data_IF_739113811904
#
_entry.id   IF_739113811904
#
_cell.length_a   1.000
_cell.length_b   1.000
_cell.length_c   1.000
_cell.angle_alpha   90.00
_cell.angle_beta   90.00
_cell.angle_gamma   90.00
#
_symmetry.space_group_name_H-M   'P 1'
#
loop_
_entity.id
_entity.type
_entity.pdbx_description
1 polymer ?
#
# COMPACT_ATOMS: atom_id res chain seq x y z
N UNK A 1 15.25 17.27 21.30
CA UNK A 1 14.24 16.63 19.87
C UNK A 1 14.38 17.74 19.20
N UNK A 2 14.99 18.68 19.10
CA UNK A 2 15.08 19.32 18.29
C UNK A 2 14.96 19.14 16.64
N UNK A 3 16.27 18.14 16.13
CA UNK A 3 16.28 17.68 14.83
C UNK A 3 14.99 16.84 14.27
N UNK A 4 14.29 16.63 15.27
CA UNK A 4 12.87 15.78 15.08
C UNK A 4 11.43 16.98 14.84
N UNK A 5 11.64 17.67 15.71
CA UNK A 5 10.63 18.96 15.50
C UNK A 5 10.75 19.96 14.45
N UNK A 6 12.50 20.14 14.16
CA UNK A 6 12.44 20.54 12.79
C UNK A 6 11.86 19.65 11.60
N UNK A 7 12.68 18.45 11.68
CA UNK A 7 12.12 17.44 10.50
C UNK A 7 10.44 17.85 10.40
N UNK A 8 9.77 17.66 10.96
CA UNK A 8 8.21 17.54 10.99
C UNK A 8 7.63 19.12 11.01
N UNK A 9 8.06 19.86 11.16
CA UNK A 9 7.45 21.51 10.65
C UNK A 9 7.94 21.08 9.53
N UNK A 10 8.72 21.03 8.79
CA UNK A 10 9.34 21.33 7.30
C UNK A 10 8.45 20.21 6.44
N UNK A 11 8.20 19.01 7.03
CA UNK A 11 7.87 18.43 5.99
C UNK A 11 5.86 18.41 6.00
N UNK A 12 5.02 18.95 7.02
CA UNK A 12 3.90 19.62 7.66
C UNK A 12 3.71 20.75 6.86
N UNK A 13 4.61 22.05 6.81
CA UNK A 13 4.06 23.22 6.69
C UNK A 13 3.50 23.64 5.63
N UNK A 14 3.60 22.65 4.16
CA UNK A 14 2.65 22.58 3.11
C UNK A 14 1.45 21.63 2.37
N UNK A 15 1.42 20.73 3.60
CA UNK A 15 0.84 19.28 3.63
C UNK A 15 -0.28 19.11 4.47
N UNK A 16 -1.53 18.79 3.75
CA UNK A 16 -2.62 18.73 4.85
C UNK A 16 -1.86 16.43 5.59
N UNK A 17 -1.55 15.85 5.30
CA UNK A 17 -1.26 15.09 6.06
C UNK A 17 0.51 14.11 5.66
N UNK A 18 0.64 13.82 6.43
CA UNK A 18 2.20 13.28 6.19
C UNK A 18 2.29 11.55 6.76
N UNK A 19 3.25 11.05 6.07
CA UNK A 19 3.08 10.06 6.09
C UNK A 19 4.87 9.71 6.78
N UNK A 20 4.84 8.83 7.69
CA UNK A 20 5.98 8.10 8.32
C UNK A 20 6.65 6.92 7.61
N UNK A 21 7.41 6.56 6.99
CA UNK A 21 7.62 5.73 6.08
C UNK A 21 8.89 5.22 7.73
N UNK A 22 8.34 3.77 7.74
CA UNK A 22 8.67 2.56 9.09
C UNK A 22 8.59 3.46 9.97
N UNK A 23 7.45 3.44 10.57
CA UNK A 23 7.12 4.58 12.02
C UNK A 23 7.46 3.47 12.99
N UNK A 24 7.59 2.08 13.21
CA UNK A 24 8.19 1.98 13.67
C UNK A 24 9.75 2.33 14.40
N UNK A 25 10.48 2.79 13.15
CA UNK A 25 11.70 3.89 13.53
C UNK A 25 11.45 5.09 15.21
N UNK A 26 9.89 5.37 15.45
CA UNK A 26 10.49 5.74 16.56
C UNK A 26 10.29 5.22 17.52
N UNK A 27 10.36 3.88 17.86
CA UNK A 27 10.52 2.94 19.03
C UNK A 27 11.99 2.32 18.62
N UNK A 28 12.07 1.89 17.43
CA UNK A 28 13.42 1.41 17.49
C UNK A 28 13.90 0.95 15.79
N UNK A 29 15.32 1.00 15.55
CA UNK A 29 15.71 0.93 14.46
C UNK A 29 17.01 -0.56 14.18
N UNK A 30 16.72 -1.24 13.01
CA UNK A 30 17.46 -2.14 13.16
C UNK A 30 19.14 -1.70 12.49
N UNK A 31 19.89 -1.97 13.67
CA UNK A 31 21.42 -0.87 13.11
C UNK A 31 22.42 -1.98 12.58
N UNK A 32 22.80 -1.96 11.28
CA UNK A 32 23.58 -3.01 10.64
C UNK A 32 25.18 -2.33 10.89
N UNK A 33 26.51 -2.63 11.38
CA UNK A 33 27.51 -2.17 11.63
C UNK A 33 28.05 -1.75 10.24
N UNK A 34 28.72 -0.67 10.00
CA UNK A 34 29.18 -0.25 8.71
C UNK A 34 30.26 -1.90 8.16
N UNK A 35 30.09 -1.84 6.64
CA UNK A 35 30.70 -2.93 6.40
C UNK A 35 30.28 -4.17 6.58
N UNK A 36 28.99 -4.56 7.70
CA UNK A 36 28.83 -5.54 8.17
C UNK A 36 27.86 -6.25 6.92
N UNK A 37 27.15 -7.46 6.84
CA UNK A 37 25.84 -8.28 6.35
C UNK A 37 24.77 -7.70 7.21
N UNK A 38 23.59 -8.40 7.08
CA UNK A 38 22.33 -7.55 6.88
C UNK A 38 21.91 -8.59 8.50
N UNK A 39 22.89 -9.98 8.63
CA UNK A 39 22.27 -10.70 9.42
C UNK A 39 22.76 -10.43 11.12
N UNK A 40 24.17 -9.49 10.95
CA UNK A 40 24.93 -8.84 11.94
C UNK A 40 24.52 -7.84 12.79
N UNK A 41 23.43 -7.19 12.33
CA UNK A 41 22.97 -6.14 13.08
C UNK A 41 21.70 -6.10 14.69
N UNK A 42 21.61 -5.17 14.82
CA UNK A 42 20.61 -5.64 16.13
C UNK A 42 19.86 -3.96 16.42
N UNK A 43 18.75 -4.50 16.54
CA UNK A 43 17.94 -3.05 17.22
C UNK A 43 18.21 -2.22 18.89
N UNK A 44 18.22 -1.02 18.15
CA UNK A 44 18.60 0.24 19.17
C UNK A 44 17.27 0.86 19.26
N UNK A 45 16.76 1.05 20.38
CA UNK A 45 15.41 1.66 20.99
C UNK A 45 15.92 3.19 20.91
N UNK A 46 14.67 4.05 20.83
CA UNK A 46 14.91 5.00 20.78
C UNK A 46 13.60 5.78 22.11
N UNK A 47 13.57 6.67 22.33
CA UNK A 47 12.79 7.49 23.55
C UNK A 47 10.85 7.35 22.93
N UNK A 48 9.95 6.34 22.59
CA UNK A 48 8.77 6.09 21.72
C UNK A 48 7.96 6.49 22.52
N UNK A 49 7.65 7.59 23.76
CA UNK A 49 6.78 8.13 23.91
C UNK A 49 6.90 9.62 23.86
N UNK A 50 8.18 9.66 24.06
CA UNK A 50 8.47 11.34 24.07
C UNK A 50 8.40 11.91 22.36
N UNK A 51 8.97 11.19 21.67
CA UNK A 51 8.61 11.18 19.93
C UNK A 51 7.39 11.14 19.43
N UNK A 52 6.28 9.97 19.97
CA UNK A 52 5.00 10.14 19.95
C UNK A 52 3.97 10.85 20.22
N UNK A 53 4.45 12.26 21.49
CA UNK A 53 3.61 13.17 21.98
C UNK A 53 4.29 14.38 21.06
N UNK A 54 5.51 14.54 20.57
CA UNK A 54 6.17 15.42 19.57
C UNK A 54 5.36 15.47 18.59
N UNK A 55 5.30 14.26 17.45
CA UNK A 55 4.77 13.91 16.96
C UNK A 55 3.01 14.24 16.65
N UNK A 56 2.48 13.87 17.37
CA UNK A 56 1.10 14.36 17.62
C UNK A 56 0.89 16.17 17.92
N UNK A 57 1.67 16.39 18.89
CA UNK A 57 1.85 17.62 18.82
C UNK A 57 1.68 18.93 17.53
N UNK A 58 2.84 18.67 16.74
CA UNK A 58 3.43 19.30 15.46
C UNK A 58 2.41 18.71 14.72
N UNK A 59 1.94 17.21 14.67
CA UNK A 59 0.45 17.14 13.83
C UNK A 59 -0.29 18.07 14.00
N UNK A 60 -1.00 18.51 15.72
CA UNK A 60 -1.95 19.09 15.49
C UNK A 60 -1.73 20.77 15.30
N UNK A 61 -0.69 21.34 15.71
CA UNK A 61 -0.21 22.95 15.21
C UNK A 61 -0.02 23.09 13.84
N UNK A 62 0.33 21.80 13.49
CA UNK A 62 0.39 22.25 11.15
C UNK A 62 -0.94 21.83 10.72
N UNK A 63 -1.94 21.35 11.81
CA UNK A 63 -3.20 20.77 10.99
C UNK A 63 -3.00 19.55 9.67
N UNK A 64 -1.95 18.99 9.94
CA UNK A 64 -1.32 17.78 9.62
C UNK A 64 -1.48 16.49 9.60
N UNK A 65 -2.66 15.54 9.31
CA UNK A 65 -2.87 14.25 9.65
C UNK A 65 -1.41 13.35 9.61
N UNK A 66 -1.59 12.31 10.27
CA UNK A 66 -0.32 11.56 9.95
C UNK A 66 -0.93 10.21 9.69
N UNK A 67 0.42 9.90 8.76
CA UNK A 67 -0.13 8.04 8.30
C UNK A 67 1.41 7.50 8.87
N UNK A 68 1.20 6.49 9.94
CA UNK A 68 2.52 5.57 10.19
C UNK A 68 2.36 4.25 8.82
N UNK A 69 3.42 4.18 8.25
CA UNK A 69 3.66 2.84 7.26
C UNK A 69 4.38 1.54 8.72
N UNK A 70 2.85 0.87 8.81
CA UNK A 70 3.12 -0.54 10.42
C UNK A 70 3.05 -1.83 9.44
N UNK A 71 3.68 -1.52 8.15
CA UNK A 71 4.19 -2.84 7.71
C UNK A 71 5.11 -4.01 8.43
N UNK A 72 4.85 -4.84 7.86
CA UNK A 72 6.19 -6.33 8.33
C UNK A 72 5.49 -6.66 9.64
N UNK A 73 6.49 -6.91 10.36
CA UNK A 73 6.90 -7.21 12.42
C UNK A 73 6.79 -5.85 12.98
N UNK A 74 5.29 -5.43 13.14
CA UNK A 74 5.27 -4.52 13.98
C UNK A 74 4.98 -4.62 15.56
N UNK A 75 5.65 -4.40 16.31
CA UNK A 75 5.38 -4.87 17.53
C UNK A 75 3.95 -4.02 18.53
N UNK A 76 3.45 -4.77 19.15
CA UNK A 76 2.04 -4.75 19.89
C UNK A 76 2.37 -2.69 20.40
N UNK A 77 3.16 -2.70 21.51
CA UNK A 77 3.51 -1.33 21.84
C UNK A 77 2.94 -0.40 20.55
N UNK A 78 4.28 -0.44 19.51
CA UNK A 78 3.79 0.38 18.25
C UNK A 78 2.28 0.55 17.99
N UNK A 79 1.55 -0.75 17.79
CA UNK A 79 -0.17 -0.08 17.69
C UNK A 79 -0.79 0.68 17.70
N UNK A 80 -0.70 0.12 19.61
CA UNK A 80 -1.74 0.77 20.49
C UNK A 80 -1.22 1.78 20.38
N UNK A 81 0.41 2.66 20.68
CA UNK A 81 0.61 3.65 20.15
C UNK A 81 0.23 4.63 19.65
N UNK A 82 0.42 4.42 18.31
CA UNK A 82 -0.03 4.97 17.30
C UNK A 82 -1.52 5.28 16.83
N UNK A 83 -2.42 4.29 17.87
CA UNK A 83 -4.03 4.33 17.47
C UNK A 83 -4.55 5.50 19.06
N UNK A 84 -3.56 5.45 20.48
CA UNK A 84 -3.64 6.45 21.06
C UNK A 84 -3.51 7.82 20.88
N UNK A 85 -2.91 7.87 19.83
CA UNK A 85 -2.66 9.71 19.03
C UNK A 85 -3.30 9.55 17.73
N UNK A 86 -3.86 8.85 17.57
CA UNK A 86 -4.85 8.78 15.95
C UNK A 86 -3.74 9.05 15.11
N UNK A 87 -2.40 8.56 14.65
CA UNK A 87 -1.98 8.01 13.43
C UNK A 87 -2.72 6.90 12.71
N UNK A 88 -2.82 7.31 11.59
CA UNK A 88 -3.24 6.11 10.83
C UNK A 88 -2.66 4.92 10.00
N UNK A 89 -3.35 3.83 10.11
CA UNK A 89 -2.45 2.31 9.96
C UNK A 89 -1.93 2.38 8.29
N UNK A 90 -1.24 2.08 7.55
CA UNK A 90 -0.82 1.75 6.49
C UNK A 90 -2.15 -0.05 6.28
N UNK A 91 -2.27 0.13 5.55
CA UNK A 91 -3.19 -1.10 4.97
C UNK A 91 -3.08 -1.85 3.42
N UNK A 92 -1.82 -2.51 3.06
CA UNK A 92 -2.04 -2.67 1.42
C UNK A 92 -2.75 -3.99 1.18
N UNK A 93 -3.52 -3.62 0.20
CA UNK A 93 -4.43 -5.40 -0.31
C UNK A 93 -3.97 -6.30 -0.09
N UNK A 94 -2.44 -6.31 -0.88
CA UNK A 94 -1.67 -7.53 -0.80
C UNK A 94 -1.23 -8.16 0.48
N UNK A 95 -1.09 -7.21 1.24
CA UNK A 95 -0.44 -7.82 2.68
C UNK A 95 -2.04 -8.13 3.99
N UNK A 96 -3.45 -7.51 3.49
CA UNK A 96 -4.67 -7.57 4.22
C UNK A 96 -5.07 -8.62 4.13
N UNK A 97 -4.70 -9.79 4.78
CA UNK A 97 -5.33 -11.38 4.78
C UNK A 97 -5.07 -11.92 6.19
N UNK A 98 -6.49 -13.01 6.31
CA UNK A 98 -6.28 -13.40 8.00
C UNK A 98 -5.38 -14.73 8.34
N UNK A 99 -6.26 -15.63 9.36
CA UNK A 99 -4.81 -16.33 9.71
C UNK A 99 -4.97 -17.50 8.53
N UNK A 100 -6.09 -17.79 7.92
CA UNK A 100 -6.33 -18.90 6.50
C UNK A 100 -6.08 -18.16 4.99
N UNK A 101 -5.16 -16.94 5.60
CA UNK A 101 -4.79 -16.32 4.36
C UNK A 101 -6.01 -15.85 2.94
N UNK A 102 -6.86 -15.85 2.99
CA UNK A 102 -8.57 -15.04 3.18
C UNK A 102 -8.03 -14.07 2.84
N UNK A 103 -8.20 -12.98 1.85
CA UNK A 103 -8.52 -11.21 1.91
C UNK A 103 -9.48 -10.64 2.96
N UNK A 104 -8.94 -10.07 3.51
CA UNK A 104 -10.18 -9.30 4.65
C UNK A 104 -11.24 -8.66 3.51
N UNK A 105 -12.72 -9.08 4.49
CA UNK A 105 -13.55 -8.30 3.58
C UNK A 105 -13.32 -6.65 4.02
N UNK A 106 -14.06 -5.49 2.63
CA UNK A 106 -13.94 -4.80 2.64
C UNK A 106 -14.47 -3.56 4.18
N UNK A 107 -15.54 -4.39 4.90
CA UNK A 107 -16.12 -3.97 6.23
C UNK A 107 -14.99 -4.37 7.15
N UNK A 108 -13.77 -5.06 7.40
CA UNK A 108 -13.41 -5.51 8.47
C UNK A 108 -12.82 -4.51 8.38
N UNK A 109 -12.11 -3.27 7.42
CA UNK A 109 -10.37 -2.85 7.43
C UNK A 109 -10.93 -1.96 8.26
N UNK A 110 -9.82 -1.36 9.39
CA UNK A 110 -9.70 -0.26 10.10
C UNK A 110 -10.33 0.78 9.93
N UNK A 111 -11.43 1.67 10.26
CA UNK A 111 -11.41 3.17 9.65
C UNK A 111 -10.51 4.75 9.57
N UNK A 112 -9.64 3.94 10.88
CA UNK A 112 -8.09 4.51 11.25
C UNK A 112 -6.71 4.37 10.31
N UNK A 113 -7.15 4.07 8.92
CA UNK A 113 -6.47 4.09 8.28
C UNK A 113 -6.31 4.35 6.44
N UNK A 114 -5.08 3.85 6.27
CA UNK A 114 -5.33 4.19 4.64
C UNK A 114 -5.15 3.27 3.89
N UNK A 115 -5.62 2.79 2.93
CA UNK A 115 -6.06 1.82 2.07
C UNK A 115 -5.20 1.78 0.88
N UNK A 116 -4.26 0.88 0.39
CA UNK A 116 -4.24 1.20 -1.35
C UNK A 116 -4.28 -0.79 -1.52
N UNK A 117 -3.85 -0.71 -2.79
CA UNK A 117 -3.96 -1.91 -3.37
C UNK A 117 -1.92 -2.93 -3.50
N UNK A 118 -1.29 -1.74 -3.25
CA UNK A 118 0.11 -1.92 -3.07
C UNK A 118 0.73 -0.67 -2.27
N UNK A 119 1.90 -0.39 -2.79
CA UNK A 119 2.76 0.86 -2.56
C UNK A 119 3.77 0.88 -4.03
N UNK A 120 4.86 1.95 -3.71
CA UNK A 120 5.95 2.04 -5.02
C UNK A 120 6.65 0.27 -4.84
N UNK A 121 7.10 0.24 -3.95
CA UNK A 121 7.78 -1.21 -3.31
C UNK A 121 7.21 -2.14 -4.31
N UNK A 122 5.81 -2.42 -4.24
CA UNK A 122 5.36 -3.28 -4.71
C UNK A 122 4.85 -3.60 -6.30
N UNK A 123 4.32 -5.03 -6.69
CA UNK A 123 4.25 -4.82 -8.05
C UNK A 123 2.91 -4.04 -8.42
N UNK A 124 2.38 -3.90 -9.68
CA UNK A 124 1.42 -2.69 -9.94
C UNK A 124 0.12 -4.24 -10.08
N UNK A 125 -0.94 -3.55 -10.43
CA UNK A 125 -1.75 -4.57 -9.58
C UNK A 125 -1.68 -5.34 -10.93
N UNK A 126 -1.97 -4.74 -12.81
CA UNK A 126 -1.39 -5.87 -13.51
C UNK A 126 -0.06 -6.87 -13.34
N UNK A 127 1.17 -6.21 -12.74
CA UNK A 127 2.12 -6.85 -12.73
C UNK A 127 1.86 -8.13 -11.88
N UNK A 128 1.85 -7.63 -10.60
CA UNK A 128 1.18 -8.81 -9.73
C UNK A 128 0.63 -9.73 -9.88
N UNK A 129 -0.75 -9.50 -11.13
CA UNK A 129 -1.51 -10.34 -11.51
C UNK A 129 -1.34 -11.52 -12.83
N UNK A 130 -0.06 -10.77 -13.34
CA UNK A 130 0.47 -11.39 -14.61
C UNK A 130 1.61 -11.98 -14.08
N UNK A 131 2.38 -11.88 -12.83
CA UNK A 131 3.66 -12.34 -12.00
C UNK A 131 4.76 -11.61 -12.85
N UNK A 132 4.52 -10.77 -13.68
CA UNK A 132 6.23 -9.26 -14.08
C UNK A 132 7.10 -9.53 -12.85
N UNK A 133 6.30 -9.47 -11.34
CA UNK A 133 7.60 -8.62 -10.63
C UNK A 133 8.54 -10.28 -10.65
N UNK A 134 7.81 -11.85 -10.12
CA UNK A 134 8.31 -12.60 -10.00
C UNK A 134 9.47 -12.76 -11.32
N UNK A 135 9.17 -12.29 -12.45
CA UNK A 135 10.40 -12.14 -13.27
C UNK A 135 11.32 -11.83 -13.33
N UNK A 136 10.52 -10.46 -13.05
CA UNK A 136 11.79 -9.52 -12.93
C UNK A 136 12.92 -9.96 -11.69
N UNK A 137 12.48 -10.10 -10.61
CA UNK A 137 12.99 -11.00 -9.41
C UNK A 137 14.41 -12.54 -9.93
N UNK A 138 13.09 -12.99 -10.88
CA UNK A 138 14.36 -13.96 -11.55
C UNK A 138 15.22 -14.11 -12.31
N UNK A 139 15.65 -12.98 -13.43
CA UNK A 139 16.50 -12.14 -14.07
C UNK A 139 17.63 -11.66 -13.02
N UNK A 140 16.76 -10.70 -12.18
CA UNK A 140 17.32 -9.88 -11.16
C UNK A 140 18.68 -10.87 -9.84
N UNK A 141 18.16 -11.87 -9.36
CA UNK A 141 18.68 -12.63 -8.39
C UNK A 141 17.88 -13.81 -8.44
N UNK A 142 18.23 -15.06 -9.81
CA UNK A 142 18.05 -16.04 -9.69
C UNK A 142 17.71 -17.02 -8.38
N UNK A 143 16.41 -17.37 -8.39
CA UNK A 143 15.89 -18.37 -7.48
C UNK A 143 17.20 -19.60 -7.13
N UNK A 144 17.52 -19.90 -6.39
CA UNK A 144 18.18 -20.84 -6.05
C UNK A 144 18.60 -22.27 -6.49
N UNK A 145 17.17 -22.52 -6.77
CA UNK A 145 16.34 -23.72 -6.89
C UNK A 145 15.18 -23.46 -7.80
N UNK A 146 14.87 -24.42 -8.69
CA UNK A 146 13.78 -24.27 -9.54
C UNK A 146 12.58 -24.04 -9.27
N UNK A 147 12.67 -25.38 -7.65
CA UNK A 147 11.30 -24.90 -7.17
C UNK A 147 10.88 -23.79 -6.16
N UNK A 148 12.03 -23.17 -6.07
CA UNK A 148 11.55 -21.68 -5.18
C UNK A 148 10.79 -20.99 -6.34
N UNK A 149 10.91 -21.07 -7.44
CA UNK A 149 10.39 -20.19 -8.42
C UNK A 149 8.91 -20.64 -8.67
N UNK A 150 8.94 -22.31 -8.65
CA UNK A 150 7.30 -22.80 -9.15
C UNK A 150 6.69 -22.71 -7.57
N UNK A 151 6.84 -22.95 -6.36
CA UNK A 151 6.34 -22.32 -5.39
C UNK A 151 5.90 -21.01 -4.65
N UNK A 152 6.54 -20.25 -5.54
CA UNK A 152 6.15 -18.44 -5.77
C UNK A 152 4.92 -18.40 -6.59
N UNK A 153 5.05 -19.48 -7.54
CA UNK A 153 3.71 -19.00 -8.61
C UNK A 153 2.85 -19.70 -7.95
N UNK A 154 2.81 -20.88 -7.66
CA UNK A 154 2.10 -21.70 -6.54
C UNK A 154 0.78 -20.46 -5.67
N UNK A 155 2.13 -20.22 -5.20
CA UNK A 155 1.35 -19.37 -3.90
C UNK A 155 0.83 -18.30 -4.76
N UNK A 156 1.24 -17.34 -5.52
CA UNK A 156 0.60 -16.45 -6.22
C UNK A 156 -0.83 -16.55 -6.89
N UNK A 157 -0.61 -17.72 -8.16
CA UNK A 157 -2.16 -18.08 -7.91
C UNK A 157 -3.10 -18.40 -6.79
N UNK A 158 -2.82 -18.90 -5.79
CA UNK A 158 -3.50 -19.30 -4.47
C UNK A 158 -4.05 -18.00 -4.53
N UNK A 159 -3.14 -16.40 -4.07
CA UNK A 159 -3.49 -15.34 -3.74
C UNK A 159 -4.77 -14.64 -5.06
N UNK A 160 -4.40 -15.26 -5.56
CA UNK A 160 -5.10 -14.51 -6.74
C UNK A 160 -6.44 -15.20 -6.83
N UNK A 161 -6.65 -16.27 -6.56
CA UNK A 161 -8.23 -17.36 -6.47
C UNK A 161 -8.40 -16.42 -5.40
N UNK A 162 -8.20 -16.61 -4.33
CA UNK A 162 -8.81 -15.97 -2.93
C UNK A 162 -8.78 -14.21 -3.12
N UNK A 163 -8.25 -13.62 -3.62
CA UNK A 163 -8.60 -12.05 -4.40
C UNK A 163 -10.20 -12.41 -5.33
N UNK A 164 -10.29 -13.61 -6.21
CA UNK A 164 -11.37 -13.29 -7.07
C UNK A 164 -12.55 -14.23 -6.27
N UNK A 165 -12.24 -14.83 -5.53
CA UNK A 165 -13.39 -15.57 -3.87
C UNK A 165 -13.97 -14.33 -3.10
N UNK A 166 -12.76 -13.28 -2.73
CA UNK A 166 -13.01 -11.79 -1.95
C UNK A 166 -13.86 -10.96 -2.65
N UNK A 167 -14.08 -11.18 -4.39
CA UNK A 167 -14.74 -10.10 -5.15
C UNK A 167 -15.91 -10.63 -5.15
N UNK A 168 -16.09 -12.00 -5.45
CA UNK A 168 -17.24 -12.53 -5.63
C UNK A 168 -17.91 -12.85 -4.10
N UNK A 169 -17.90 -12.78 -3.08
CA UNK A 169 -18.37 -12.77 -2.05
C UNK A 169 -19.31 -11.08 -2.04
N UNK A 170 -18.02 -10.36 -2.39
CA UNK A 170 -19.08 -8.93 -2.50
C UNK A 170 -19.32 -8.41 -3.65
N UNK A 171 -19.86 -9.23 -4.30
CA UNK A 171 -20.62 -9.43 -5.67
C UNK A 171 -20.15 -8.13 -6.25
N UNK A 172 -18.57 -8.05 -6.56
CA UNK A 172 -18.00 -7.22 -7.21
C UNK A 172 -17.14 -7.76 -8.38
N UNK A 173 -17.09 -9.29 -8.51
CA UNK A 173 -16.61 -10.26 -9.23
C UNK A 173 -17.17 -9.31 -10.93
N UNK A 174 -16.87 -8.77 -12.04
CA UNK A 174 -17.14 -8.25 -13.16
C UNK A 174 -17.61 -9.60 -14.03
N UNK A 175 -18.95 -9.58 -14.59
CA UNK A 175 -19.27 -10.54 -15.55
C UNK A 175 -18.32 -10.54 -16.59
N UNK A 176 -18.63 -11.62 -17.16
CA UNK A 176 -17.80 -12.62 -18.29
C UNK A 176 -16.27 -12.90 -17.98
N UNK A 177 -15.70 -12.81 -16.59
CA UNK A 177 -14.74 -13.01 -15.87
C UNK A 177 -14.83 -14.59 -15.24
N UNK A 178 -13.94 -15.06 -15.94
CA UNK A 178 -13.81 -16.85 -15.40
C UNK A 178 -12.68 -16.87 -14.20
N UNK A 179 -13.08 -17.55 -13.26
CA UNK A 179 -12.39 -17.30 -12.25
C UNK A 179 -10.79 -18.26 -11.96
N UNK A 180 -11.19 -19.35 -12.83
CA UNK A 180 -10.36 -20.23 -13.09
C UNK A 180 -9.55 -19.84 -14.10
N UNK A 181 -9.27 -18.85 -15.18
CA UNK A 181 -8.45 -18.49 -15.94
C UNK A 181 -7.54 -17.29 -15.72
N UNK A 182 -8.73 -16.07 -14.76
CA UNK A 182 -7.91 -15.46 -14.25
C UNK A 182 -6.97 -15.59 -13.11
N UNK A 183 -7.39 -16.41 -12.18
CA UNK A 183 -6.62 -16.94 -11.12
C UNK A 183 -5.08 -17.47 -11.97
N UNK A 184 -5.31 -17.76 -13.15
CA UNK A 184 -3.65 -18.49 -14.05
C UNK A 184 -3.00 -17.08 -14.40
N UNK A 185 -3.51 -15.83 -14.00
CA UNK A 185 -2.96 -14.75 -14.80
C UNK A 185 -3.76 -14.01 -15.90
N UNK A 186 -4.57 -14.60 -16.41
CA UNK A 186 -5.28 -13.69 -17.29
C UNK A 186 -6.00 -12.28 -16.78
N UNK A 187 -5.82 -11.03 -17.40
CA UNK A 187 -5.79 -9.80 -16.82
C UNK A 187 -6.92 -9.25 -17.55
N UNK A 188 -7.86 -8.51 -17.14
CA UNK A 188 -8.80 -7.18 -17.72
C UNK A 188 -8.67 -5.74 -16.87
N UNK A 189 -8.77 -5.06 -17.73
CA UNK A 189 -9.25 -3.37 -16.75
C UNK A 189 -10.45 -3.67 -16.30
N UNK A 190 -11.13 -4.37 -16.03
CA UNK A 190 -13.19 -4.38 -15.34
C UNK A 190 -12.49 -5.52 -14.43
N UNK A 191 -11.49 -6.43 -14.04
CA UNK A 191 -10.85 -6.85 -12.99
C UNK A 191 -10.15 -5.49 -12.07
N UNK A 192 -9.14 -5.17 -12.66
CA UNK A 192 -8.44 -3.73 -11.97
C UNK A 192 -9.46 -2.64 -11.20
N UNK A 193 -10.29 -2.50 -12.02
CA UNK A 193 -11.73 -1.48 -11.54
C UNK A 193 -12.81 -2.44 -10.36
N UNK A 194 -12.40 -3.82 -10.45
CA UNK A 194 -13.53 -4.67 -9.26
C UNK A 194 -12.40 -4.41 -7.69
N UNK A 195 -11.10 -4.54 -7.94
CA UNK A 195 -10.50 -4.55 -6.71
C UNK A 195 -9.82 -3.15 -6.23
N UNK A 196 -10.29 -2.30 -7.24
CA UNK A 196 -10.17 -0.73 -6.59
C UNK A 196 -11.68 -0.16 -6.11
N UNK A 197 -12.46 -1.01 -6.39
CA UNK A 197 -14.11 -0.91 -5.45
C UNK A 197 -14.03 -1.58 -4.37
N UNK A 198 -13.37 -2.94 -4.53
CA UNK A 198 -12.96 -3.41 -3.33
C UNK A 198 -12.49 -2.69 -2.03
N UNK A 199 -11.95 -2.06 -2.26
CA UNK A 199 -10.82 -1.12 -1.41
C UNK A 199 -11.72 0.19 -0.83
N UNK A 200 -12.05 0.58 -2.18
CA UNK A 200 -12.99 1.27 -2.15
C UNK A 200 -14.70 1.42 -0.82
N UNK A 201 -14.58 0.57 -0.75
CA UNK A 201 -16.32 -0.25 0.48
C UNK A 201 -15.63 -0.27 1.45
N UNK A 202 -14.33 0.08 1.95
CA UNK A 202 -13.91 -0.25 3.32
C UNK A 202 -14.02 1.03 3.94
N UNK A 203 -14.42 1.08 5.43
CA UNK A 203 -14.72 2.41 5.87
C UNK A 203 -13.51 3.11 6.27
N UNK A 204 -12.17 2.72 5.92
CA UNK A 204 -11.25 3.89 5.93
C UNK A 204 -11.20 4.92 5.77
N UNK A 205 -10.23 5.62 6.31
CA UNK A 205 -10.65 7.10 6.27
C UNK A 205 -9.91 7.27 4.77
N UNK A 206 -8.76 7.04 4.33
CA UNK A 206 -8.26 6.86 2.90
C UNK A 206 -8.19 5.83 1.99
N UNK A 207 -8.19 5.95 0.87
CA UNK A 207 -7.96 5.10 -0.08
C UNK A 207 -7.12 6.31 -1.09
N UNK A 208 -5.84 5.22 -1.37
CA UNK A 208 -4.52 5.60 -2.32
C UNK A 208 -4.53 5.01 -3.61
N UNK A 209 -4.91 5.38 -4.68
CA UNK A 209 -4.83 4.77 -6.04
C UNK A 209 -3.70 4.96 -6.62
N UNK A 210 -2.69 4.10 -6.69
CA UNK A 210 -1.69 4.27 -7.58
C UNK A 210 -2.01 4.30 -9.63
N UNK A 211 -1.65 5.71 -10.04
CA UNK A 211 -2.34 5.77 -11.42
C UNK A 211 -1.65 4.93 -12.86
N UNK A 212 -0.47 3.99 -11.74
CA UNK A 212 -0.16 3.29 -12.84
C UNK A 212 -1.02 1.60 -12.88
N UNK A 213 -2.08 1.30 -11.66
CA UNK A 213 -2.62 0.67 -11.69
C UNK A 213 -4.04 0.91 -12.79
N UNK A 214 -4.09 2.46 -12.50
CA UNK A 214 -5.53 2.59 -13.58
C UNK A 214 -4.84 3.09 -14.84
N UNK A 215 -3.37 2.86 -15.41
CA UNK A 215 -2.80 2.87 -16.56
C UNK A 215 -2.61 1.35 -17.13
N UNK A 216 -2.66 0.39 -16.39
CA UNK A 216 -2.39 -0.86 -16.45
C UNK A 216 -0.83 -1.01 -16.67
N UNK A 217 -0.13 -0.10 -16.18
CA UNK A 217 1.29 -0.78 -16.00
C UNK A 217 1.86 -1.75 -15.64
N UNK A 218 2.75 -2.31 -16.11
CA UNK A 218 3.25 -3.92 -16.04
C UNK A 218 4.03 -3.84 -15.02
N UNK A 219 4.79 -2.69 -14.90
CA UNK A 219 6.35 -3.13 -14.17
C UNK A 219 6.23 -1.89 -13.09
N UNK A 220 6.84 -2.13 -12.24
CA UNK A 220 6.82 -1.83 -10.63
C UNK A 220 7.82 -0.44 -10.83
N UNK A 221 7.48 0.53 -10.11
CA UNK A 221 8.67 1.59 -10.39
C UNK A 221 10.08 1.53 -9.69
N UNK A 222 9.98 0.82 -8.29
CA UNK A 222 11.24 0.11 -7.85
C UNK A 222 10.93 -1.22 -7.80
N UNK A 223 12.05 -1.87 -7.55
CA UNK A 223 12.05 -3.09 -6.71
C UNK A 223 13.11 -3.16 -5.64
N UNK A 224 12.66 -3.25 -4.47
CA UNK A 224 13.52 -3.57 -2.87
C UNK A 224 14.77 -4.34 -3.43
N UNK A 225 15.92 -4.04 -3.07
CA UNK A 225 16.80 -4.82 -3.32
C UNK A 225 18.14 -4.57 -4.65
N UNK A 226 17.44 -3.80 -5.48
CA UNK A 226 18.42 -3.51 -6.89
C UNK A 226 19.05 -1.96 -6.29
N UNK A 227 19.83 -1.68 -7.22
CA UNK A 227 20.83 -0.39 -7.12
C UNK A 227 20.48 0.03 -8.47
N UNK A 228 21.14 -0.56 -9.41
CA UNK A 228 21.61 -0.45 -10.72
C UNK A 228 20.94 -1.33 -11.83
N UNK A 229 20.31 -2.54 -11.75
CA UNK A 229 19.84 -3.62 -12.39
C UNK A 229 18.46 -3.02 -12.81
N UNK A 230 17.94 -1.84 -12.09
CA UNK A 230 16.76 -1.90 -12.66
C UNK A 230 16.47 -0.52 -12.71
N UNK A 231 15.98 0.41 -14.07
CA UNK A 231 15.48 1.87 -13.27
C UNK A 231 15.06 2.10 -12.42
N UNK A 232 14.84 1.97 -11.03
CA UNK A 232 14.09 2.77 -10.14
C UNK A 232 14.27 3.72 -9.68
N UNK A 233 13.13 4.45 -9.76
CA UNK A 233 12.69 5.81 -9.38
C UNK A 233 12.45 6.38 -11.53
N UNK A 234 12.62 6.30 -12.12
CA UNK A 234 13.13 6.67 -13.53
C UNK A 234 12.06 6.07 -14.45
N UNK A 235 11.00 5.26 -14.12
CA UNK A 235 9.85 4.90 -14.97
C UNK A 235 8.71 6.50 -14.46
N UNK A 236 8.29 6.73 -16.25
CA UNK A 236 7.12 7.67 -16.23
C UNK A 236 5.87 7.00 -16.15
N UNK A 237 4.73 7.60 -15.76
CA UNK A 237 3.20 7.29 -16.33
C UNK A 237 3.36 8.03 -17.93
N UNK A 238 2.30 6.91 -18.52
CA UNK A 238 2.39 7.00 -20.02
C UNK A 238 1.29 7.85 -20.65
N UNK A 239 0.92 8.73 -19.74
CA UNK A 239 -0.13 9.61 -20.40
C UNK A 239 0.00 10.72 -19.24
N UNK A 240 -0.01 12.58 -20.14
CA UNK A 240 0.09 13.47 -19.57
C UNK A 240 -1.07 13.88 -18.55
N UNK A 241 -0.93 14.60 -17.52
CA UNK A 241 -1.90 14.82 -16.59
C UNK A 241 -2.82 15.58 -17.52
N UNK A 242 -2.69 16.01 -18.22
CA UNK A 242 -3.91 17.19 -18.90
C UNK A 242 -4.69 15.87 -19.96
N UNK A 243 -4.32 15.05 -20.13
CA UNK A 243 -5.19 13.88 -20.63
C UNK A 243 -6.19 13.38 -19.63
N UNK A 244 -5.83 13.54 -19.04
CA UNK A 244 -6.48 12.02 -17.43
C UNK A 244 -7.81 12.40 -17.41
N UNK A 245 -8.86 13.60 -17.81
CA UNK A 245 -10.15 13.81 -17.41
C UNK A 245 -10.81 12.82 -19.16
N UNK A 246 -9.90 12.53 -20.17
CA UNK A 246 -10.52 12.23 -21.05
C UNK A 246 -10.38 11.22 -21.32
N UNK A 247 -9.64 10.42 -20.16
CA UNK A 247 -9.08 8.87 -20.29
C UNK A 247 -10.62 8.04 -19.53
N UNK A 248 -11.10 6.94 -20.82
CA UNK A 248 -12.23 5.82 -20.46
C UNK A 248 -12.02 5.29 -19.02
N UNK A 249 -10.42 5.14 -18.35
CA UNK A 249 -10.54 3.97 -17.15
C UNK A 249 -10.23 5.30 -16.04
N UNK A 250 -9.51 6.48 -15.69
CA UNK A 250 -9.55 7.45 -15.19
C UNK A 250 -11.40 7.82 -14.75
N UNK A 251 -11.71 8.15 -15.92
CA UNK A 251 -13.30 8.23 -15.45
C UNK A 251 -14.29 7.20 -15.16
N UNK A 252 -13.93 5.70 -15.63
CA UNK A 252 -14.69 4.56 -14.94
C UNK A 252 -14.15 4.68 -13.43
N UNK A 253 -13.26 4.89 -12.85
CA UNK A 253 -12.77 4.77 -11.66
C UNK A 253 -13.43 5.73 -10.85
N UNK A 254 -12.86 6.95 -11.48
CA UNK A 254 -13.79 8.55 -10.49
C UNK A 254 -15.38 8.20 -10.40
N UNK A 255 -16.21 7.58 -11.20
CA UNK A 255 -17.61 7.07 -10.97
C UNK A 255 -17.74 6.02 -10.30
N UNK A 256 -16.75 4.96 -10.23
CA UNK A 256 -16.71 4.14 -9.28
C UNK A 256 -16.66 4.65 -7.72
N UNK A 257 -15.61 5.16 -7.79
CA UNK A 257 -15.35 5.70 -6.27
C UNK A 257 -16.37 6.59 -5.96
N UNK A 258 -17.02 7.58 -6.37
CA UNK A 258 -18.02 8.10 -5.73
C UNK A 258 -19.08 7.18 -5.61
N UNK A 259 -19.48 6.11 -6.14
CA UNK A 259 -20.63 5.14 -6.08
C UNK A 259 -20.38 4.90 -4.62
N UNK A 260 -19.16 3.99 -4.39
CA UNK A 260 -18.67 3.69 -3.35
C UNK A 260 -18.37 4.36 -2.29
N UNK A 261 -17.56 5.72 -2.31
CA UNK A 261 -17.21 6.52 -1.43
C UNK A 261 -18.28 7.90 -1.87
N UNK A 262 -19.30 8.28 -1.65
CA UNK A 262 -20.09 9.42 -1.51
C UNK A 262 -19.31 10.19 -0.75
N UNK A 263 -19.75 11.55 -1.74
CA UNK A 263 -19.35 12.97 -0.40
C UNK A 263 -19.89 13.00 0.60
N UNK A 264 -19.19 13.19 1.49
CA UNK A 264 -19.96 13.42 2.92
C UNK A 264 -20.63 14.68 3.06
N UNK A 265 -22.05 14.49 3.26
CA UNK A 265 -22.39 15.95 3.55
C UNK A 265 -21.92 17.01 4.40
N UNK A 266 -22.05 18.37 3.57
CA UNK A 266 -21.02 18.98 4.47
C UNK A 266 -21.68 19.49 6.02
N UNK A 267 -20.62 18.85 6.93
CA UNK A 267 -20.93 19.50 8.24
C UNK A 267 -21.40 20.96 8.25
N UNK A 268 -22.31 20.91 8.92
CA UNK A 268 -22.67 22.17 9.26
C UNK A 268 -22.02 22.22 10.31
N UNK A 269 -20.48 23.95 10.24
CA UNK A 269 -19.66 24.12 10.94
C UNK A 269 -20.63 25.03 12.16
N UNK A 270 -20.68 24.31 13.09
CA UNK A 270 -21.39 24.60 14.67
C UNK A 270 -20.34 26.02 14.70
N UNK A 271 -21.65 27.05 14.42
CA UNK A 271 -20.34 28.61 14.50
C UNK A 271 -19.89 28.71 16.43
#
# INVERSE_FOLDING_TARGET
YAPFIATLRRNMRAAGALRIDHVMGLLRLYWVPAGAQADAGAYVRYPFDDLLGILALESQRNRCMVIGEDLGTVPDEVRAGLQRVGVLSSRPLYFAHDADGEFIAPAAYPRDAVVSVGTHDLATLKGFWVGADLDAREVLSPFPQPEHRYAQNVERTGQRRRLLHALQCEELLPPGIDPYHAARGEWSPELGLALQRYLARSPAKILLVAMEDVFERLEQVNLPGTVDELPNWRRKLVRDLEDWAQIPTVRALIDALRAERPPSAPRAVAR
#
